data_IF_300468663917
#
_entry.id   IF_300468663917
#
_cell.length_a   1.000
_cell.length_b   1.000
_cell.length_c   1.000
_cell.angle_alpha   90.00
_cell.angle_beta   90.00
_cell.angle_gamma   90.00
#
_symmetry.space_group_name_H-M   'P 1'
#
loop_
_entity.id
_entity.type
_entity.pdbx_description
1 polymer ?
#
# COMPACT_ATOMS: atom_id res chain seq x y z
N UNK A 1 25.19 -7.78 0.43
CA UNK A 1 23.90 -7.40 -0.30
C UNK A 1 24.22 -8.64 -1.26
N UNK A 2 22.88 -9.18 -1.24
CA UNK A 2 22.33 -10.49 -2.19
C UNK A 2 22.13 -9.86 -3.78
N UNK A 3 22.28 -11.25 -4.77
CA UNK A 3 22.31 -10.37 -5.88
C UNK A 3 20.63 -10.13 -6.00
N UNK A 4 19.39 -10.98 -5.02
CA UNK A 4 18.49 -10.30 -4.72
C UNK A 4 17.94 -9.35 -4.39
N UNK A 5 18.94 -8.81 -3.35
CA UNK A 5 18.65 -7.43 -2.95
C UNK A 5 19.18 -6.33 -4.00
N UNK A 6 20.29 -6.58 -5.10
CA UNK A 6 20.72 -5.76 -6.30
C UNK A 6 19.80 -5.73 -6.94
N UNK A 7 19.09 -6.86 -7.55
CA UNK A 7 17.81 -6.78 -8.40
C UNK A 7 17.18 -5.51 -8.12
N UNK A 8 16.52 -6.09 -6.99
CA UNK A 8 15.46 -5.21 -6.01
C UNK A 8 15.78 -3.16 -6.39
N UNK A 9 17.21 -3.23 -5.74
CA UNK A 9 17.34 -2.28 -5.97
C UNK A 9 17.50 -1.41 -7.34
N UNK A 10 17.93 -2.02 -8.22
CA UNK A 10 17.98 -1.85 -10.09
C UNK A 10 16.92 -1.72 -10.44
N UNK A 11 15.78 -2.47 -10.19
CA UNK A 11 14.04 -2.54 -10.23
C UNK A 11 13.59 -0.98 -9.90
N UNK A 12 13.87 -0.92 -8.12
CA UNK A 12 12.85 0.64 -7.73
C UNK A 12 13.85 1.64 -8.16
N UNK A 13 15.12 1.71 -8.69
CA UNK A 13 15.78 3.02 -9.41
C UNK A 13 14.85 3.43 -11.12
N UNK A 14 15.24 2.07 -11.72
CA UNK A 14 14.61 1.96 -13.03
C UNK A 14 12.91 2.39 -12.66
N UNK A 15 12.16 2.08 -12.16
CA UNK A 15 10.84 2.35 -11.51
C UNK A 15 10.74 4.09 -11.31
N UNK A 16 11.87 4.53 -10.44
CA UNK A 16 11.74 5.95 -10.05
C UNK A 16 12.25 7.08 -11.55
N UNK A 17 13.10 6.51 -11.97
CA UNK A 17 13.37 7.02 -13.40
C UNK A 17 12.08 7.02 -14.29
N UNK A 18 11.47 6.24 -14.76
CA UNK A 18 10.24 5.68 -15.21
C UNK A 18 9.12 7.06 -15.00
N UNK A 19 9.18 6.76 -13.52
CA UNK A 19 7.92 7.96 -13.08
C UNK A 19 8.23 9.37 -12.82
N UNK A 20 9.46 9.77 -13.10
CA UNK A 20 10.45 10.79 -13.05
C UNK A 20 10.00 11.55 -14.63
N UNK A 21 10.09 10.06 -16.04
CA UNK A 21 10.18 11.01 -17.77
C UNK A 21 8.66 10.88 -17.37
N UNK A 22 7.71 9.80 -17.47
CA UNK A 22 6.20 9.90 -17.95
C UNK A 22 5.04 9.95 -16.69
N UNK A 23 5.63 10.43 -15.52
CA UNK A 23 4.76 10.82 -14.48
C UNK A 23 3.95 9.80 -14.21
N UNK A 24 2.63 9.77 -13.46
CA UNK A 24 1.78 8.62 -12.73
C UNK A 24 0.42 8.79 -13.86
N UNK A 25 0.86 7.52 -14.27
CA UNK A 25 -0.12 7.19 -15.83
C UNK A 25 -1.21 7.32 -15.10
N UNK A 26 -1.88 7.27 -13.60
CA UNK A 26 -3.42 7.14 -13.22
C UNK A 26 -3.26 8.71 -12.86
N UNK A 27 -2.48 9.84 -12.72
CA UNK A 27 -2.78 11.44 -13.04
C UNK A 27 -4.17 11.59 -13.63
N UNK A 28 -5.09 12.13 -12.98
CA UNK A 28 -6.58 12.67 -13.43
C UNK A 28 -7.40 11.70 -13.67
N UNK A 29 -7.27 10.08 -13.47
CA UNK A 29 -7.74 9.39 -13.60
C UNK A 29 -8.98 9.04 -12.32
N UNK A 30 -10.21 8.99 -12.23
CA UNK A 30 -11.21 9.33 -11.26
C UNK A 30 -11.05 7.57 -10.89
N UNK A 31 -11.52 7.38 -9.52
CA UNK A 31 -11.96 5.89 -8.90
C UNK A 31 -12.97 5.59 -9.41
N UNK A 32 -13.56 4.30 -9.69
CA UNK A 32 -14.28 3.89 -10.10
C UNK A 32 -15.03 3.84 -9.22
N UNK A 33 -16.60 4.64 -9.64
CA UNK A 33 -17.96 4.43 -8.87
C UNK A 33 -18.22 3.52 -7.77
N UNK A 34 -18.47 2.26 -8.30
CA UNK A 34 -18.42 1.19 -7.42
C UNK A 34 -17.97 1.07 -6.42
N UNK A 35 -16.32 1.50 -6.67
CA UNK A 35 -14.75 1.77 -5.52
C UNK A 35 -15.55 3.00 -4.44
N UNK A 36 -15.94 3.61 -5.26
CA UNK A 36 -16.18 5.11 -3.87
C UNK A 36 -17.33 4.51 -2.76
N UNK A 37 -18.36 4.30 -3.49
CA UNK A 37 -19.22 3.59 -3.00
C UNK A 37 -19.49 2.26 -2.03
N UNK A 38 -18.74 1.04 -1.98
CA UNK A 38 -17.65 0.50 -1.11
C UNK A 38 -16.54 0.77 -0.04
N UNK A 39 -15.92 1.54 -0.47
CA UNK A 39 -15.13 3.06 0.23
C UNK A 39 -15.63 3.39 1.15
N UNK A 40 -16.69 4.08 0.99
CA UNK A 40 -17.63 4.91 2.02
C UNK A 40 -19.06 4.37 2.81
N UNK A 41 -19.48 3.37 2.09
CA UNK A 41 -19.92 2.32 3.20
C UNK A 41 -18.73 1.92 4.41
N UNK A 42 -17.69 0.83 3.47
CA UNK A 42 -16.69 0.53 5.16
C UNK A 42 -16.39 1.89 6.24
N UNK A 43 -16.40 2.91 5.51
CA UNK A 43 -15.93 4.24 6.30
C UNK A 43 -17.13 4.34 7.50
N UNK A 44 -18.24 4.08 7.16
CA UNK A 44 -19.28 4.40 7.97
C UNK A 44 -19.45 3.51 8.65
N UNK A 45 -19.24 2.57 8.57
CA UNK A 45 -18.60 1.13 9.21
C UNK A 45 -17.98 1.09 10.60
N UNK A 46 -18.43 1.05 12.19
CA UNK A 46 -17.55 1.04 13.39
C UNK A 46 -16.55 0.01 12.78
N UNK A 47 -15.30 0.23 12.75
CA UNK A 47 -13.96 -0.52 12.15
C UNK A 47 -13.50 -1.67 13.35
N UNK A 48 -13.56 -2.42 13.09
CA UNK A 48 -13.07 -3.84 14.48
C UNK A 48 -11.78 -3.65 14.40
N UNK A 49 -11.29 -3.26 15.33
CA UNK A 49 -9.92 -3.10 15.44
C UNK A 49 -9.81 -4.76 16.84
N UNK A 50 -8.57 -5.00 16.37
CA UNK A 50 -7.93 -6.15 17.47
C UNK A 50 -7.19 -5.12 18.34
N UNK A 51 -7.33 -5.42 19.88
CA UNK A 51 -6.86 -4.97 21.02
C UNK A 51 -5.45 -4.98 21.38
N UNK A 52 -4.51 -4.30 21.34
CA UNK A 52 -2.96 -4.16 20.81
C UNK A 52 -2.37 -5.28 21.91
N UNK A 53 -3.16 -5.90 23.22
CA UNK A 53 -2.38 -7.13 23.76
C UNK A 53 -2.85 -8.50 22.81
N UNK A 54 -3.55 -8.35 21.85
CA UNK A 54 -4.01 -9.87 21.10
C UNK A 54 -2.79 -9.29 20.01
N UNK A 55 -2.47 -8.41 19.36
CA UNK A 55 -0.65 -8.13 19.16
C UNK A 55 0.12 -8.49 19.24
N UNK A 56 0.20 -7.97 20.44
CA UNK A 56 1.44 -8.19 21.47
C UNK A 56 1.97 -9.89 21.41
N UNK A 57 0.71 -10.21 22.00
CA UNK A 57 0.78 -11.68 21.97
C UNK A 57 1.35 -12.37 20.97
N UNK A 58 0.31 -12.41 20.15
CA UNK A 58 0.57 -12.81 18.42
C UNK A 58 2.02 -12.62 17.93
N UNK A 59 2.99 -11.42 18.28
CA UNK A 59 4.16 -11.24 17.82
C UNK A 59 5.18 -11.27 18.69
N UNK A 60 5.34 -11.86 19.95
CA UNK A 60 6.05 -11.85 20.97
C UNK A 60 6.30 -10.89 21.85
N UNK A 61 6.00 -10.04 21.34
CA UNK A 61 6.37 -8.70 21.94
C UNK A 61 6.10 -8.58 23.76
N UNK A 62 6.78 -8.97 24.58
CA UNK A 62 6.61 -9.15 25.72
C UNK A 62 6.92 -8.30 26.87
#
# INVERSE_FOLDING_TARGET
MTTAERNKQLGNLIEQKILEFFGDPDAGLELKKSFVIKLRKRMKEKQKFTPLSVVMKKYGIR
#
